data_IF_587163743622
#
_entry.id   IF_587163743622
#
_cell.length_a   1.000
_cell.length_b   1.000
_cell.length_c   1.000
_cell.angle_alpha   90.00
_cell.angle_beta   90.00
_cell.angle_gamma   90.00
#
_symmetry.space_group_name_H-M   'P 1'
#
loop_
_entity.id
_entity.type
_entity.pdbx_description
1 polymer ?
#
# COMPACT_ATOMS: atom_id res chain seq x y z
N UNK A 1 10.87 11.75 4.22
CA UNK A 1 9.63 10.75 3.86
C UNK A 1 8.66 12.32 4.33
N UNK A 2 7.17 11.96 3.40
CA UNK A 2 6.28 12.29 3.71
C UNK A 2 5.02 11.38 4.11
N UNK A 3 3.68 11.74 5.05
CA UNK A 3 2.85 11.25 5.38
C UNK A 3 2.06 11.10 4.34
N UNK A 4 1.10 9.31 3.76
CA UNK A 4 0.62 9.59 3.62
C UNK A 4 -0.59 8.70 3.78
N UNK A 5 -2.06 8.65 3.53
CA UNK A 5 -2.93 8.04 3.78
C UNK A 5 -3.77 7.48 2.98
N UNK A 6 -3.66 5.86 3.01
CA UNK A 6 -4.13 4.89 1.62
C UNK A 6 -5.20 4.06 2.46
N UNK A 7 -6.36 4.24 1.90
CA UNK A 7 -7.73 3.36 1.92
C UNK A 7 -7.62 2.24 1.19
N UNK A 8 -7.42 1.05 2.44
CA UNK A 8 -7.19 -0.19 1.53
C UNK A 8 -7.93 -1.26 1.85
N UNK A 9 -9.12 -1.19 1.52
CA UNK A 9 -10.19 -2.17 1.72
C UNK A 9 -9.42 -3.74 2.43
N UNK A 10 -8.30 -4.51 1.92
CA UNK A 10 -7.72 -5.29 2.54
C UNK A 10 -6.92 -5.30 3.70
N UNK A 11 -6.69 -5.94 4.30
CA UNK A 11 -5.51 -5.90 5.42
C UNK A 11 -4.24 -7.01 5.04
N UNK A 12 -3.56 -6.65 4.12
CA UNK A 12 -2.21 -7.40 3.71
C UNK A 12 -0.85 -6.49 4.25
N UNK A 13 -0.49 -6.15 4.76
CA UNK A 13 0.71 -5.47 5.29
C UNK A 13 1.83 -5.99 4.30
N UNK A 14 1.85 -7.32 4.31
CA UNK A 14 3.12 -7.99 3.54
C UNK A 14 2.85 -7.26 1.94
N UNK A 15 1.86 -7.66 1.52
CA UNK A 15 1.67 -7.25 -0.07
C UNK A 15 1.67 -5.35 -0.50
N UNK A 16 1.14 -5.16 0.39
CA UNK A 16 1.64 -3.14 0.67
C UNK A 16 2.85 -2.88 0.68
N UNK A 17 3.88 -3.86 1.56
CA UNK A 17 5.06 -3.68 1.55
C UNK A 17 5.87 -4.02 0.27
N UNK A 18 5.42 -5.16 -0.22
CA UNK A 18 6.30 -5.97 -1.84
C UNK A 18 5.85 -4.69 -3.04
N UNK A 19 4.21 -4.27 -2.75
CA UNK A 19 4.22 -3.45 -4.01
C UNK A 19 4.52 -1.56 -3.38
N UNK A 20 4.82 -1.18 -2.34
CA UNK A 20 5.80 -0.26 -1.89
C UNK A 20 7.51 0.03 -2.41
N UNK A 21 7.65 -1.71 -2.22
CA UNK A 21 8.97 -1.69 -2.15
C UNK A 21 9.26 -1.93 -3.95
N UNK A 22 8.24 -1.93 -4.92
CA UNK A 22 8.53 -1.52 -6.03
C UNK A 22 8.64 -0.65 -6.46
N UNK A 23 8.15 0.04 -5.83
CA UNK A 23 7.81 1.97 -6.18
C UNK A 23 8.73 2.84 -5.97
N UNK A 24 9.33 2.40 -4.39
CA UNK A 24 10.20 3.28 -3.85
C UNK A 24 11.61 2.55 -3.35
N UNK A 25 11.99 1.17 -3.61
CA UNK A 25 13.16 0.26 -3.11
C UNK A 25 13.15 -0.39 -1.60
N UNK A 26 13.44 -1.60 -1.34
CA UNK A 26 13.47 -1.81 0.09
C UNK A 26 14.30 -0.13 0.91
N UNK A 27 13.71 0.06 2.18
CA UNK A 27 14.07 0.82 3.23
C UNK A 27 13.65 2.40 3.01
N UNK A 28 13.17 2.32 1.65
CA UNK A 28 12.70 3.95 1.18
C UNK A 28 11.17 4.20 1.81
N UNK A 29 10.51 3.49 2.17
CA UNK A 29 9.27 3.98 3.04
C UNK A 29 9.17 3.28 3.87
N UNK A 30 8.46 3.46 4.72
CA UNK A 30 7.73 3.07 6.47
C UNK A 30 6.35 2.90 6.57
N UNK A 31 5.90 1.74 7.17
CA UNK A 31 4.52 1.55 7.39
C UNK A 31 4.12 1.63 8.78
N UNK A 32 3.89 2.94 9.02
CA UNK A 32 3.86 3.18 10.43
C UNK A 32 2.39 2.31 10.97
N UNK A 33 0.85 2.42 10.80
CA UNK A 33 -0.10 1.90 11.52
C UNK A 33 -1.33 2.02 10.44
N UNK A 34 -2.20 0.97 10.97
CA UNK A 34 -3.86 0.41 10.13
C UNK A 34 -4.74 1.35 11.41
N UNK A 35 -5.46 2.50 10.45
CA UNK A 35 -6.45 2.77 11.28
C UNK A 35 -8.14 1.98 10.51
N UNK A 36 -8.28 1.24 11.10
CA UNK A 36 -9.53 0.63 9.98
C UNK A 36 -9.15 0.04 8.28
N UNK A 37 -9.82 0.58 7.84
CA UNK A 37 -9.26 0.15 6.44
C UNK A 37 -8.55 1.06 5.96
N UNK A 38 -7.78 2.15 6.79
CA UNK A 38 -6.91 3.29 6.36
C UNK A 38 -5.40 2.74 6.81
N UNK A 39 -4.45 3.15 5.79
CA UNK A 39 -3.05 2.47 6.64
C UNK A 39 -2.59 4.07 6.01
N UNK A 40 -1.56 4.22 7.09
CA UNK A 40 -0.54 5.46 7.10
C UNK A 40 0.87 4.86 6.82
N UNK A 41 1.16 5.56 6.03
CA UNK A 41 2.61 5.24 5.37
C UNK A 41 3.25 6.54 5.25
N UNK A 42 4.83 6.29 5.26
CA UNK A 42 5.78 7.60 5.22
C UNK A 42 6.65 7.40 3.95
N UNK A 43 6.58 7.48 2.80
CA UNK A 43 7.08 7.74 1.40
C UNK A 43 7.64 8.63 1.18
N UNK A 44 9.05 8.81 0.13
CA UNK A 44 9.41 9.85 -0.23
C UNK A 44 8.97 11.15 -0.93
N UNK A 45 7.82 10.78 -2.19
CA UNK A 45 6.98 11.52 -2.90
C UNK A 45 5.42 10.62 -2.82
N UNK A 46 4.44 11.69 -2.79
CA UNK A 46 3.56 10.98 -2.83
C UNK A 46 3.06 10.44 -3.88
N UNK A 47 1.93 9.11 -3.63
CA UNK A 47 1.57 7.99 -4.72
C UNK A 47 0.34 8.89 -5.81
N UNK A 48 0.43 8.78 -6.73
CA UNK A 48 -0.41 9.06 -7.43
C UNK A 48 -1.62 8.66 -7.50
N UNK A 49 -2.79 8.34 -8.05
CA UNK A 49 -4.20 8.17 -8.18
C UNK A 49 -4.07 6.84 -8.70
N UNK A 50 -3.57 6.49 -9.99
CA UNK A 50 -3.34 5.43 -10.77
C UNK A 50 -2.19 4.53 -9.86
N UNK A 51 -1.09 5.04 -9.23
CA UNK A 51 -0.14 3.91 -7.80
C UNK A 51 -1.32 3.67 -7.39
N UNK A 52 -1.99 4.33 -6.37
CA UNK A 52 -2.87 3.60 -5.34
C UNK A 52 -4.03 2.75 -6.22
N UNK A 53 -4.56 3.11 -7.28
CA UNK A 53 -5.42 1.70 -7.49
C UNK A 53 -4.36 0.30 -7.95
N UNK A 54 -3.22 0.73 -8.51
CA UNK A 54 -2.13 -0.65 -8.55
C UNK A 54 -2.32 -1.56 -7.02
N UNK A 55 -2.25 -0.78 -6.36
CA UNK A 55 -1.88 -1.03 -5.01
C UNK A 55 -3.29 -1.99 -4.59
N UNK A 56 -4.28 -0.76 -4.45
CA UNK A 56 -5.31 -1.49 -4.15
C UNK A 56 -5.69 -3.14 -4.72
N UNK A 57 -5.59 -3.03 -6.56
CA UNK A 57 -5.77 -4.02 -7.30
C UNK A 57 -4.57 -5.23 -6.80
N UNK A 58 -3.44 -4.78 -6.71
CA UNK A 58 -2.89 -6.24 -6.31
C UNK A 58 -2.97 -6.28 -4.98
N UNK A 59 -3.56 -5.89 -3.79
CA UNK A 59 -4.20 -6.27 -2.78
C UNK A 59 -5.34 -7.73 -3.30
N UNK A 60 -6.55 -6.49 -4.05
CA UNK A 60 -7.42 -7.53 -4.07
C UNK A 60 -7.14 -8.76 -5.08
N UNK A 61 -6.39 -8.81 -6.27
CA UNK A 61 -5.67 -9.82 -6.55
C UNK A 61 -6.15 -11.43 -5.67
N UNK A 62 -5.55 -11.30 -4.95
CA UNK A 62 -5.19 -12.27 -3.57
C UNK A 62 -7.14 -13.03 -3.27
N UNK A 63 -7.90 -12.06 -2.99
CA UNK A 63 -9.12 -12.95 -2.83
C UNK A 63 -9.74 -13.56 -3.60
N UNK A 64 -9.60 -12.80 -5.21
CA UNK A 64 -9.87 -13.74 -6.31
C UNK A 64 -9.52 -15.07 -6.86
N UNK A 65 -8.88 -15.50 -6.06
CA UNK A 65 -8.38 -16.78 -6.23
C UNK A 65 -8.98 -17.57 -5.76
N UNK A 66 -10.21 -17.59 -5.09
CA UNK A 66 -10.79 -18.33 -3.91
C UNK A 66 -12.49 -18.19 -4.53
N UNK A 67 -12.67 -18.26 -5.41
CA UNK A 67 -13.89 -18.31 -6.61
C UNK A 67 -13.95 -19.68 -7.09
#
# INVERSE_FOLDING_TARGET
MIQQFLTLEYENKKKLKQKLDEYFGSDNYEVVERSGNQWQIMIPRKLEETEVEEIQEHMKQHYKSKS
#
